data_IF_033744443447
#
_entry.id   IF_033744443447
#
_cell.length_a   1.000
_cell.length_b   1.000
_cell.length_c   1.000
_cell.angle_alpha   90.00
_cell.angle_beta   90.00
_cell.angle_gamma   90.00
#
_symmetry.space_group_name_H-M   'P 1'
#
loop_
_entity.id
_entity.type
_entity.pdbx_description
1 polymer ?
#
# COMPACT_ATOMS: atom_id res chain seq x y z
N UNK A 1 -11.07 23.63 2.64
CA UNK A 1 -10.84 22.32 3.92
C UNK A 1 -11.45 21.25 3.88
N UNK A 2 -10.87 19.77 3.33
CA UNK A 2 -11.57 18.51 3.13
C UNK A 2 -12.50 18.43 4.37
N UNK A 3 -13.79 17.72 4.30
CA UNK A 3 -14.12 17.26 5.53
C UNK A 3 -15.30 15.58 5.69
N UNK A 4 -14.43 15.11 6.27
CA UNK A 4 -14.72 13.36 5.88
C UNK A 4 -15.63 13.26 6.73
N UNK A 5 -17.04 12.50 6.30
CA UNK A 5 -17.94 12.07 6.77
C UNK A 5 -17.62 10.57 7.51
N UNK A 6 -17.98 10.58 8.49
CA UNK A 6 -17.93 9.93 9.84
C UNK A 6 -19.49 8.24 9.70
N UNK A 7 -19.11 7.52 9.68
CA UNK A 7 -20.16 6.51 9.69
C UNK A 7 -19.97 5.69 11.22
N UNK A 8 -20.95 5.28 12.04
CA UNK A 8 -21.00 4.09 13.05
C UNK A 8 -21.85 2.98 12.57
N UNK A 9 -20.76 2.05 12.60
CA UNK A 9 -20.68 0.53 13.14
C UNK A 9 -20.46 -0.12 14.32
N UNK A 10 -21.41 -1.06 15.20
CA UNK A 10 -21.15 -2.03 15.53
C UNK A 10 -20.42 -3.02 15.34
N UNK A 11 -19.29 -3.72 16.51
CA UNK A 11 -18.62 -4.88 16.66
C UNK A 11 -18.35 -5.52 17.75
N UNK A 12 -18.42 -6.35 17.80
CA UNK A 12 -18.14 -7.29 19.74
C UNK A 12 -18.72 -6.58 20.50
N UNK A 13 -19.79 -6.16 20.58
CA UNK A 13 -21.01 -4.98 21.34
C UNK A 13 -20.10 -3.33 21.56
N UNK A 14 -19.31 -3.49 20.68
CA UNK A 14 -18.20 -2.20 20.96
C UNK A 14 -18.72 -0.93 19.58
N UNK A 15 -19.25 -0.05 19.95
CA UNK A 15 -19.44 1.31 18.61
C UNK A 15 -18.52 2.10 17.97
N UNK A 16 -17.96 1.32 16.97
CA UNK A 16 -16.97 2.37 16.38
C UNK A 16 -17.57 3.44 15.37
N UNK A 17 -16.42 4.43 14.46
CA UNK A 17 -16.55 4.94 13.82
C UNK A 17 -15.39 5.08 12.44
N UNK A 18 -15.89 4.55 11.30
CA UNK A 18 -15.19 5.19 9.83
C UNK A 18 -14.87 6.18 9.49
N UNK A 19 -14.51 6.71 8.67
CA UNK A 19 -14.24 7.84 7.60
C UNK A 19 -14.90 7.19 6.30
N UNK A 20 -15.76 7.83 5.93
CA UNK A 20 -16.27 7.39 4.36
C UNK A 20 -14.85 8.48 3.89
N UNK A 21 -14.33 7.56 2.68
CA UNK A 21 -13.33 8.35 1.43
C UNK A 21 -14.14 9.06 0.67
N UNK A 22 -13.62 10.14 0.28
CA UNK A 22 -14.02 10.71 -0.88
C UNK A 22 -12.56 11.26 -1.60
N UNK A 23 -11.95 11.06 -2.52
CA UNK A 23 -10.83 10.99 -2.97
C UNK A 23 -10.89 12.67 -3.89
N UNK A 24 -11.94 13.00 -4.29
CA UNK A 24 -11.63 14.76 -4.42
C UNK A 24 -11.64 15.61 -3.60
N UNK A 25 -12.02 15.14 -2.33
CA UNK A 25 -11.65 15.96 -0.86
C UNK A 25 -10.41 15.81 -0.18
N UNK A 26 -10.12 14.13 -0.09
CA UNK A 26 -9.03 14.21 0.68
C UNK A 26 -8.20 12.72 0.51
N UNK A 27 -6.96 12.21 1.08
CA UNK A 27 -6.20 11.00 0.80
C UNK A 27 -6.98 9.82 1.24
N UNK A 28 -7.33 8.85 0.36
CA UNK A 28 -7.61 7.60 0.57
C UNK A 28 -6.96 7.04 1.42
N UNK A 29 -5.38 6.86 1.58
CA UNK A 29 -4.28 6.42 2.24
C UNK A 29 -4.27 7.09 4.03
N UNK A 30 -5.31 8.27 4.10
CA UNK A 30 -5.39 9.28 5.18
C UNK A 30 -6.36 8.44 5.43
N UNK A 31 -7.20 7.64 5.36
CA UNK A 31 -8.89 7.84 5.69
C UNK A 31 -8.22 6.45 6.12
N UNK A 32 -7.56 5.21 5.35
CA UNK A 32 -7.56 4.06 5.65
C UNK A 32 -6.90 3.89 6.58
N UNK A 33 -5.53 4.79 6.98
CA UNK A 33 -4.73 4.54 8.03
C UNK A 33 -5.92 4.87 9.27
N UNK A 34 -6.15 6.21 9.35
CA UNK A 34 -7.31 6.28 10.54
C UNK A 34 -8.47 4.92 10.74
N UNK A 35 -9.32 4.70 9.77
CA UNK A 35 -9.94 3.45 9.91
C UNK A 35 -9.31 2.35 10.51
N UNK A 36 -8.33 1.70 10.16
CA UNK A 36 -7.55 1.01 10.75
C UNK A 36 -7.32 1.41 12.29
N UNK A 37 -6.80 2.37 12.71
CA UNK A 37 -6.20 2.95 14.10
C UNK A 37 -8.09 2.89 14.69
N UNK A 38 -9.08 3.49 14.29
CA UNK A 38 -10.35 3.21 15.21
C UNK A 38 -10.87 2.06 15.19
N UNK A 39 -10.52 1.21 14.19
CA UNK A 39 -10.96 -0.04 14.27
C UNK A 39 -10.07 -0.73 15.56
N UNK A 40 -8.86 -0.66 15.55
CA UNK A 40 -8.06 -1.38 16.77
C UNK A 40 -7.93 -1.24 18.32
N UNK A 41 -7.89 0.73 18.08
CA UNK A 41 -7.94 1.09 19.48
C UNK A 41 -9.66 2.04 19.44
N UNK A 42 -10.52 1.30 19.49
CA UNK A 42 -11.85 2.07 19.65
C UNK A 42 -11.70 3.11 20.71
N UNK A 43 -11.13 3.18 21.38
CA UNK A 43 -11.17 4.73 22.80
C UNK A 43 -10.62 5.55 22.62
N UNK A 44 -9.86 5.93 21.46
CA UNK A 44 -8.84 6.79 21.01
C UNK A 44 -10.13 8.15 20.50
N UNK A 45 -10.78 7.29 19.07
CA UNK A 45 -11.70 8.02 18.27
C UNK A 45 -13.39 8.11 18.44
N UNK A 46 -13.76 7.78 19.23
CA UNK A 46 -15.45 7.77 19.84
C UNK A 46 -15.78 8.96 19.73
N UNK A 47 -15.57 10.64 19.49
CA UNK A 47 -16.51 11.72 19.16
C UNK A 47 -17.08 11.57 17.74
N UNK A 48 -18.44 11.82 17.58
CA UNK A 48 -19.18 12.10 16.01
C UNK A 48 -19.11 13.54 15.92
N UNK A 49 -19.12 13.56 14.77
CA UNK A 49 -19.04 15.21 14.15
C UNK A 49 -18.29 15.17 12.55
N UNK A 50 -18.03 16.01 11.89
CA UNK A 50 -17.21 16.05 10.83
C UNK A 50 -16.07 16.24 11.18
N UNK A 51 -14.68 15.32 10.52
CA UNK A 51 -13.66 15.15 11.11
C UNK A 51 -12.71 16.26 9.79
N UNK A 52 -12.02 16.85 10.15
CA UNK A 52 -11.32 17.90 8.67
C UNK A 52 -9.46 16.76 9.26
N UNK A 53 -8.85 17.54 7.72
CA UNK A 53 -7.85 16.73 7.54
C UNK A 53 -6.76 16.81 8.54
N UNK A 54 -6.54 18.13 9.64
CA UNK A 54 -5.74 18.70 10.66
C UNK A 54 -6.13 17.82 11.73
N UNK A 55 -7.58 17.54 12.41
CA UNK A 55 -7.85 16.55 13.04
C UNK A 55 -7.53 15.41 12.91
N UNK A 56 -7.33 14.76 11.77
CA UNK A 56 -7.53 13.09 11.15
C UNK A 56 -5.55 12.76 11.62
N UNK A 57 -4.87 14.02 11.19
CA UNK A 57 -3.51 14.31 10.85
C UNK A 57 -3.04 14.06 12.33
N UNK A 58 -3.69 15.17 12.72
CA UNK A 58 -3.52 15.36 14.79
C UNK A 58 -3.68 13.81 15.14
N UNK A 59 -5.06 13.35 15.18
CA UNK A 59 -4.53 11.75 15.84
C UNK A 59 -3.73 11.12 15.61
N UNK A 60 -3.72 10.69 14.12
CA UNK A 60 -2.74 9.43 13.60
C UNK A 60 -0.81 10.04 14.13
N UNK A 61 -0.91 11.45 14.57
CA UNK A 61 0.45 11.59 15.33
C UNK A 61 0.67 11.17 16.60
N UNK A 62 -0.63 11.24 17.05
CA UNK A 62 -1.13 10.89 18.53
C UNK A 62 -0.58 9.66 19.10
N UNK A 63 -1.07 8.76 18.52
CA UNK A 63 -1.13 7.09 18.06
C UNK A 63 0.57 6.98 17.42
N UNK A 64 0.99 7.40 16.70
CA UNK A 64 2.58 7.60 15.88
C UNK A 64 3.51 7.58 17.77
N UNK A 65 3.31 8.96 18.25
CA UNK A 65 3.71 9.18 19.06
C UNK A 65 3.11 8.07 19.97
N UNK A 66 3.10 7.63 20.98
CA UNK A 66 2.53 6.82 21.70
C UNK A 66 2.97 4.72 21.31
N UNK A 67 2.56 5.01 19.87
CA UNK A 67 3.70 3.43 19.60
C UNK A 67 5.14 3.85 19.49
N UNK A 68 5.47 5.12 19.52
CA UNK A 68 7.31 5.82 19.55
C UNK A 68 7.32 5.65 20.99
N UNK A 69 6.74 6.02 21.71
CA UNK A 69 6.86 5.97 23.59
C UNK A 69 6.57 4.79 24.37
N UNK A 70 6.39 3.62 24.01
CA UNK A 70 6.24 2.60 24.06
C UNK A 70 7.18 1.59 23.76
N UNK A 71 7.95 1.44 22.17
CA UNK A 71 8.79 1.28 21.67
C UNK A 71 10.58 2.16 22.66
N UNK A 72 10.17 2.83 23.14
CA UNK A 72 11.34 3.35 23.79
C UNK A 72 12.61 3.55 22.63
N UNK A 73 13.82 3.43 22.91
CA UNK A 73 15.03 3.63 22.24
C UNK A 73 15.25 2.90 21.34
N UNK A 74 14.73 2.22 20.87
CA UNK A 74 14.80 1.23 19.96
C UNK A 74 13.99 1.36 18.22
N UNK A 75 13.38 2.99 18.53
CA UNK A 75 13.46 4.03 17.21
C UNK A 75 14.10 5.05 17.15
N UNK A 76 14.76 5.44 16.63
CA UNK A 76 16.21 6.03 16.35
C UNK A 76 14.81 7.84 16.41
N UNK A 77 15.27 8.74 16.61
CA UNK A 77 14.89 10.31 16.35
C UNK A 77 15.07 10.54 14.94
N UNK A 78 15.53 10.09 13.81
CA UNK A 78 15.73 10.32 12.73
C UNK A 78 14.01 10.23 12.17
N UNK A 79 14.07 8.89 12.26
CA UNK A 79 12.95 7.78 12.20
C UNK A 79 11.71 8.20 12.35
N UNK A 80 11.68 8.66 13.87
CA UNK A 80 10.14 9.33 14.28
C UNK A 80 10.27 10.74 13.38
N UNK A 81 10.54 11.31 13.42
CA UNK A 81 10.64 12.30 12.44
C UNK A 81 10.17 12.10 11.21
N UNK A 82 10.78 11.11 10.58
CA UNK A 82 10.78 11.06 9.29
C UNK A 82 9.39 10.64 9.16
N UNK A 83 8.52 9.85 9.91
CA UNK A 83 6.79 9.10 10.29
C UNK A 83 6.03 10.67 10.46
N UNK A 84 6.27 11.28 11.34
CA UNK A 84 5.83 12.28 11.64
C UNK A 84 5.59 13.19 10.28
N UNK A 85 6.81 13.35 9.62
CA UNK A 85 6.52 13.91 8.33
C UNK A 85 5.90 13.20 7.16
N UNK A 86 5.68 12.03 6.80
CA UNK A 86 4.95 11.55 6.09
C UNK A 86 3.87 11.85 6.21
N UNK A 87 3.16 11.90 7.68
CA UNK A 87 1.54 12.20 7.71
C UNK A 87 1.90 13.55 7.09
N UNK A 88 2.49 14.52 7.29
CA UNK A 88 2.07 15.80 6.38
C UNK A 88 2.00 15.72 4.85
N UNK A 89 2.85 14.94 4.46
CA UNK A 89 2.52 14.50 2.72
C UNK A 89 1.89 13.27 1.94
N UNK A 90 0.70 12.87 2.70
CA UNK A 90 -0.49 11.99 2.75
C UNK A 90 -1.43 13.86 2.02
N UNK A 91 -1.43 13.74 0.89
CA UNK A 91 -2.23 14.13 -0.02
C UNK A 91 -2.77 13.68 -1.55
N UNK A 92 -4.23 14.18 -1.51
CA UNK A 92 -5.31 13.65 -2.41
C UNK A 92 -4.98 12.93 -3.53
N UNK A 93 -3.71 13.67 -4.44
CA UNK A 93 -2.65 13.05 -5.48
C UNK A 93 -1.94 12.04 -5.34
N UNK A 94 -1.21 11.65 -4.15
CA UNK A 94 0.23 11.34 -4.04
C UNK A 94 -0.21 9.77 -3.50
N UNK A 95 -0.32 8.87 -3.59
CA UNK A 95 -0.16 7.62 -2.67
C UNK A 95 0.77 6.90 -3.81
N UNK A 96 2.55 7.35 -2.84
CA UNK A 96 3.51 6.69 -3.23
C UNK A 96 3.83 5.31 -2.99
N UNK A 97 3.39 4.71 -2.44
CA UNK A 97 3.43 3.30 -2.14
C UNK A 97 3.73 2.54 -3.41
N UNK A 98 4.35 2.18 -3.25
CA UNK A 98 5.06 1.05 -4.34
C UNK A 98 5.19 -0.49 -4.21
N UNK A 99 3.95 -1.36 -4.78
CA UNK A 99 4.11 -2.70 -4.28
C UNK A 99 5.27 -3.66 -5.34
N UNK A 100 5.94 -4.98 -5.03
CA UNK A 100 6.74 -5.11 -5.34
C UNK A 100 6.35 -6.95 -5.93
N UNK A 101 6.54 -7.45 -6.87
CA UNK A 101 5.50 -8.71 -7.30
C UNK A 101 6.27 -9.89 -6.33
N UNK A 102 7.65 -9.75 -5.18
CA UNK A 102 7.70 -11.02 -4.87
C UNK A 102 6.51 -11.25 -3.63
N UNK A 103 5.41 -10.93 -3.19
CA UNK A 103 4.92 -11.10 -2.29
C UNK A 103 3.71 -10.19 -1.82
N UNK A 104 2.76 -10.56 -1.79
CA UNK A 104 1.80 -9.59 -1.21
C UNK A 104 1.66 -8.68 0.01
N UNK A 105 2.96 -8.48 1.05
CA UNK A 105 3.16 -7.84 1.91
C UNK A 105 4.10 -7.02 1.53
N UNK A 106 4.76 -7.50 0.05
CA UNK A 106 6.43 -6.84 -0.19
C UNK A 106 6.05 -5.15 -1.25
N UNK A 107 6.94 -4.11 -0.35
CA UNK A 107 6.72 -2.87 -0.84
C UNK A 107 8.11 -2.23 -0.79
N UNK A 108 8.35 -1.33 -1.60
CA UNK A 108 9.46 -0.31 -1.75
C UNK A 108 9.78 0.33 -0.87
N UNK A 109 10.79 0.06 0.30
CA UNK A 109 10.64 0.80 1.58
C UNK A 109 10.80 2.58 0.90
N UNK A 110 9.89 3.01 1.57
CA UNK A 110 10.43 4.80 1.41
C UNK A 110 9.18 5.03 2.44
N UNK A 111 9.17 6.94 2.80
CA UNK A 111 8.28 7.01 3.60
C UNK A 111 7.06 7.09 4.10
N UNK A 112 6.37 6.83 3.23
CA UNK A 112 4.82 6.05 2.95
C UNK A 112 4.49 5.05 3.84
N UNK A 113 5.57 4.03 3.26
CA UNK A 113 5.74 2.51 3.47
C UNK A 113 5.97 2.56 5.24
N UNK A 114 6.84 3.42 5.63
CA UNK A 114 7.60 3.38 6.70
C UNK A 114 6.88 3.75 7.92
N UNK A 115 5.42 4.94 6.94
CA UNK A 115 4.80 5.15 8.31
C UNK A 115 3.42 4.27 8.81
N UNK A 116 3.21 3.33 7.73
CA UNK A 116 2.52 2.30 7.75
C UNK A 116 3.14 1.28 8.89
N UNK A 117 4.05 1.06 8.63
CA UNK A 117 4.91 0.18 9.75
C UNK A 117 4.98 0.46 10.93
N UNK A 118 5.51 1.66 11.16
CA UNK A 118 5.35 2.69 12.33
C UNK A 118 4.39 2.40 13.12
N UNK A 119 3.41 2.67 12.62
CA UNK A 119 1.70 2.46 12.70
C UNK A 119 1.16 1.15 13.43
N UNK A 120 1.99 0.02 12.85
CA UNK A 120 1.38 -1.27 13.16
C UNK A 120 0.48 -1.49 12.16
N UNK A 121 0.42 -1.06 11.16
CA UNK A 121 -0.69 -1.45 9.69
C UNK A 121 0.03 -2.03 9.16
N UNK A 122 -0.14 -3.35 8.53
CA UNK A 122 0.12 -3.74 7.76
C UNK A 122 -0.53 -3.64 6.11
N UNK A 123 0.05 -3.80 5.22
CA UNK A 123 -0.05 -3.09 4.13
C UNK A 123 0.01 -4.71 3.53
N UNK A 124 -1.15 -4.55 2.63
CA UNK A 124 -1.37 -5.67 1.59
C UNK A 124 -0.97 -5.07 0.08
N UNK A 125 -1.00 -5.93 -0.43
CA UNK A 125 -1.30 -5.93 -2.36
C UNK A 125 -1.46 -6.79 -2.79
N UNK A 126 -2.39 -6.99 -4.32
CA UNK A 126 -2.98 -7.89 -4.95
C UNK A 126 -2.16 -8.16 -6.32
N UNK A 127 -0.53 -6.94 -6.14
CA UNK A 127 0.43 -7.45 -7.61
C UNK A 127 1.04 -8.19 -7.20
N UNK A 128 0.90 -9.62 -7.43
CA UNK A 128 2.14 -10.85 -6.77
C UNK A 128 2.55 -11.44 -7.86
N UNK A 129 3.73 -11.61 -8.25
CA UNK A 129 3.84 -12.70 -9.67
C UNK A 129 4.17 -13.99 -8.88
N UNK A 130 3.26 -14.97 -9.91
CA UNK A 130 3.76 -16.34 -9.17
C UNK A 130 5.07 -16.61 -9.75
N UNK A 131 5.75 -17.65 -8.19
CA UNK A 131 6.70 -18.08 -7.85
C UNK A 131 7.40 -18.94 -9.09
N UNK A 132 6.13 -20.27 -9.59
CA UNK A 132 6.87 -20.98 -10.11
C UNK A 132 6.38 -20.57 -12.12
N UNK A 133 6.49 -19.06 -12.16
CA UNK A 133 6.32 -18.56 -13.44
C UNK A 133 7.84 -18.20 -13.88
N UNK A 134 8.20 -18.73 -14.95
CA UNK A 134 9.41 -18.45 -15.46
C UNK A 134 9.65 -16.89 -15.73
N UNK A 135 9.32 -15.70 -15.44
CA UNK A 135 9.61 -14.37 -15.09
C UNK A 135 10.22 -14.45 -13.57
N UNK A 136 9.90 -14.99 -12.86
CA UNK A 136 9.31 -14.48 -11.42
C UNK A 136 10.73 -13.76 -10.92
N UNK A 137 12.33 -14.54 -11.45
CA UNK A 137 13.42 -14.15 -11.02
C UNK A 137 13.81 -12.94 -11.28
N UNK A 138 13.30 -12.03 -12.35
CA UNK A 138 13.29 -11.57 -13.53
C UNK A 138 12.47 -10.37 -12.58
N UNK A 139 11.16 -10.23 -12.36
CA UNK A 139 10.64 -9.01 -11.92
C UNK A 139 10.31 -9.03 -10.68
N UNK A 140 10.58 -9.84 -9.39
CA UNK A 140 10.36 -10.35 -8.34
C UNK A 140 10.25 -8.82 -7.22
N UNK A 141 11.30 -8.48 -7.74
CA UNK A 141 12.54 -7.31 -6.98
C UNK A 141 12.03 -5.76 -8.04
N UNK A 142 11.18 -5.93 -9.23
CA UNK A 142 10.90 -4.46 -10.03
C UNK A 142 9.66 -4.38 -9.32
N UNK A 143 9.32 -2.95 -9.16
CA UNK A 143 8.18 -1.83 -8.87
C UNK A 143 7.36 -1.66 -10.25
N UNK A 144 6.26 -1.27 -10.45
CA UNK A 144 5.98 -1.24 -11.61
C UNK A 144 6.46 -0.64 -12.42
N UNK A 145 6.98 1.08 -11.90
CA UNK A 145 7.14 2.13 -13.22
C UNK A 145 8.97 1.46 -13.37
N UNK A 146 9.62 0.98 -12.46
CA UNK A 146 11.06 -0.10 -12.65
C UNK A 146 11.06 -0.85 -13.97
N UNK A 147 9.56 -1.72 -13.45
CA UNK A 147 9.13 -2.87 -14.39
C UNK A 147 8.77 -2.26 -16.07
N UNK A 148 7.98 -0.98 -15.69
CA UNK A 148 8.02 -0.49 -17.02
C UNK A 148 9.33 0.15 -17.67
N UNK A 149 9.86 0.94 -17.32
CA UNK A 149 11.39 1.36 -17.38
C UNK A 149 11.46 -0.01 -18.45
N UNK A 150 12.57 -1.23 -17.76
CA UNK A 150 12.84 -2.07 -17.95
C UNK A 150 12.09 -2.51 -19.31
N UNK A 151 11.14 -2.63 -19.53
CA UNK A 151 10.21 -2.94 -20.86
C UNK A 151 10.90 -2.23 -22.03
N UNK A 152 10.33 -0.89 -21.73
CA UNK A 152 11.29 0.28 -22.67
C UNK A 152 12.73 0.02 -23.38
N UNK A 153 12.98 -0.47 -21.72
CA UNK A 153 14.83 -0.41 -22.46
C UNK A 153 15.17 -1.82 -22.86
N UNK A 154 14.09 -2.65 -23.23
CA UNK A 154 14.37 -4.14 -23.41
C UNK A 154 14.36 -3.92 -25.54
N UNK A 155 13.13 -3.17 -25.64
CA UNK A 155 12.39 -2.71 -27.24
C UNK A 155 13.47 -1.99 -27.49
N UNK A 156 14.20 -1.24 -27.11
CA UNK A 156 15.14 -0.56 -27.33
C UNK A 156 16.94 -1.06 -28.05
N UNK A 157 16.70 -2.79 -27.76
CA UNK A 157 18.12 -3.96 -27.92
C UNK A 157 17.50 -4.69 -29.13
N UNK A 158 16.01 -4.72 -28.89
CA UNK A 158 16.04 -6.02 -29.83
C UNK A 158 16.38 -6.10 -31.21
N UNK A 159 16.29 -4.81 -32.09
CA UNK A 159 16.94 -4.19 -33.33
C UNK A 159 18.30 -4.82 -33.51
N UNK A 160 19.35 -4.88 -32.30
CA UNK A 160 20.69 -5.52 -32.33
C UNK A 160 20.48 -7.20 -31.77
N UNK A 161 19.78 -7.85 -31.32
CA UNK A 161 20.03 -9.59 -31.05
C UNK A 161 19.60 -10.20 -32.55
N UNK A 162 20.11 -11.47 -32.55
CA UNK A 162 20.06 -12.29 -33.02
C UNK A 162 18.38 -13.69 -32.69
N UNK A 163 17.82 -14.40 -33.99
CA UNK A 163 16.83 -14.32 -33.95
C UNK A 163 16.28 -15.05 -32.65
N UNK A 164 16.80 -16.54 -32.03
CA UNK A 164 16.37 -16.94 -30.96
C UNK A 164 16.57 -16.19 -29.93
N UNK A 165 17.46 -15.52 -29.30
CA UNK A 165 17.57 -14.17 -28.13
C UNK A 165 16.47 -13.23 -28.65
N UNK A 166 16.25 -13.01 -29.72
CA UNK A 166 14.64 -11.98 -30.09
C UNK A 166 13.75 -12.71 -29.72
N UNK A 167 13.36 -14.30 -29.78
CA UNK A 167 12.38 -14.78 -29.71
C UNK A 167 11.75 -15.26 -27.93
N UNK A 168 13.35 -15.35 -27.38
CA UNK A 168 13.52 -15.50 -25.69
C UNK A 168 13.14 -14.35 -25.11
N UNK A 169 13.56 -12.96 -25.75
CA UNK A 169 13.17 -11.79 -24.96
C UNK A 169 11.39 -11.04 -25.59
N UNK A 170 11.08 -11.86 -26.36
CA UNK A 170 9.63 -11.30 -26.78
C UNK A 170 8.46 -12.03 -25.75
N UNK A 171 8.84 -13.80 -25.66
CA UNK A 171 7.78 -14.21 -24.39
C UNK A 171 8.51 -13.93 -23.22
N UNK A 172 9.52 -13.52 -23.20
CA UNK A 172 9.57 -12.87 -21.12
C UNK A 172 8.79 -11.57 -21.43
N UNK A 173 9.31 -10.63 -22.29
CA UNK A 173 8.31 -9.43 -22.49
C UNK A 173 7.05 -9.50 -22.73
N UNK A 174 6.19 -10.58 -23.39
CA UNK A 174 4.52 -10.67 -23.26
C UNK A 174 4.05 -11.16 -22.03
N UNK A 175 5.12 -11.84 -21.38
CA UNK A 175 4.92 -12.61 -19.54
C UNK A 175 4.53 -11.26 -18.71
N UNK A 176 5.98 -10.30 -18.97
CA UNK A 176 5.71 -9.31 -18.10
C UNK A 176 5.06 -8.34 -18.44
N UNK A 177 4.61 -7.72 -20.15
CA UNK A 177 3.51 -7.39 -20.49
C UNK A 177 2.02 -7.68 -19.63
N UNK A 178 1.82 -8.99 -19.80
CA UNK A 178 0.71 -9.76 -19.04
C UNK A 178 0.78 -9.40 -17.85
N UNK A 179 1.90 -9.23 -16.95
CA UNK A 179 1.88 -9.08 -15.62
C UNK A 179 1.09 -7.85 -15.47
N UNK A 180 2.01 -6.85 -15.99
CA UNK A 180 1.91 -5.32 -16.31
C UNK A 180 -0.10 -4.70 -16.56
N UNK A 181 -0.60 -5.89 -17.88
CA UNK A 181 -1.64 -5.65 -17.98
C UNK A 181 -2.40 -6.26 -16.83
N UNK A 182 -2.63 -7.53 -15.79
CA UNK A 182 -3.16 -7.68 -15.00
C UNK A 182 -2.54 -6.78 -13.52
N UNK A 183 -1.85 -5.76 -13.92
CA UNK A 183 -1.71 -4.12 -13.28
C UNK A 183 -3.11 -4.00 -12.79
N UNK A 184 -3.66 -3.80 -14.38
CA UNK A 184 -4.69 -2.58 -14.39
C UNK A 184 -6.12 -3.33 -13.11
N UNK A 185 -6.05 -4.08 -12.46
CA UNK A 185 -6.46 -4.87 -11.09
C UNK A 185 -6.08 -5.01 -10.04
N UNK A 186 -4.55 -4.75 -10.28
CA UNK A 186 -3.67 -5.12 -9.04
C UNK A 186 -3.88 -5.89 -8.27
N UNK A 187 -4.68 -7.10 -8.93
CA UNK A 187 -5.26 -8.42 -8.31
C UNK A 187 -4.74 -9.50 -9.03
N UNK A 188 -3.94 -10.65 -8.75
CA UNK A 188 -3.54 -11.72 -9.32
C UNK A 188 -4.70 -12.79 -8.99
N UNK A 189 -4.77 -13.43 -9.93
CA UNK A 189 -5.05 -14.81 -9.84
C UNK A 189 -4.45 -15.77 -8.38
N UNK A 190 -3.08 -16.05 -8.48
CA UNK A 190 -1.94 -16.26 -7.47
C UNK A 190 -2.23 -15.71 -5.89
N UNK A 191 -2.25 -14.49 -6.16
CA UNK A 191 -2.42 -13.32 -4.65
C UNK A 191 -3.92 -13.41 -4.28
N UNK A 192 -5.01 -13.58 -5.40
CA UNK A 192 -6.18 -13.96 -4.46
C UNK A 192 -6.18 -15.03 -3.86
N UNK A 193 -5.74 -16.16 -4.58
CA UNK A 193 -5.81 -17.67 -3.86
C UNK A 193 -4.95 -17.33 -2.09
N UNK A 194 -3.95 -16.61 -2.20
CA UNK A 194 -2.64 -16.22 -1.19
C UNK A 194 -3.44 -15.30 -0.04
N UNK A 195 -4.15 -14.49 -1.01
CA UNK A 195 -4.69 -13.57 0.55
C UNK A 195 -5.81 -14.11 1.14
N UNK A 196 -6.73 -15.18 0.68
CA UNK A 196 -7.60 -16.00 1.46
C UNK A 196 -7.29 -16.87 1.97
N UNK A 197 -6.05 -17.42 2.24
CA UNK A 197 -5.29 -18.13 3.33
C UNK A 197 -4.40 -17.71 4.06
N UNK A 198 -4.08 -15.71 4.39
CA UNK A 198 -3.54 -15.39 4.85
C UNK A 198 -4.03 -14.56 5.87
N UNK A 199 -5.39 -14.35 5.42
CA UNK A 199 -6.44 -13.08 6.18
C UNK A 199 -7.51 -14.16 7.15
N UNK A 200 -6.48 -14.02 8.86
CA UNK A 200 -7.22 -14.27 10.12
C UNK A 200 -8.59 -14.31 10.00
N UNK A 201 -9.77 -15.00 10.22
CA UNK A 201 -11.41 -14.76 10.57
C UNK A 201 -11.21 -13.41 11.55
N UNK A 202 -11.74 -12.13 11.23
CA UNK A 202 -11.75 -10.95 11.64
C UNK A 202 -10.54 -10.17 12.17
N UNK A 203 -9.69 -10.22 11.23
CA UNK A 203 -8.29 -9.57 11.32
C UNK A 203 -9.13 -8.39 9.98
N UNK A 204 -8.62 -6.70 10.33
CA UNK A 204 -8.20 -5.60 9.32
C UNK A 204 -7.01 -5.26 8.52
N UNK A 205 -6.76 -5.76 7.48
CA UNK A 205 -5.85 -5.19 6.80
C UNK A 205 -5.79 -3.73 5.72
N UNK A 206 -5.24 -2.95 5.75
CA UNK A 206 -5.19 -2.35 4.31
C UNK A 206 -5.12 -3.02 3.31
N UNK A 207 -5.55 -2.84 2.00
CA UNK A 207 -5.02 -3.71 0.93
C UNK A 207 -5.11 -2.16 0.19
N UNK A 208 -3.65 -1.92 -0.39
CA UNK A 208 -3.62 -1.40 -1.43
C UNK A 208 -3.97 -1.93 -3.00
N UNK A 209 -4.48 -0.51 -3.89
CA UNK A 209 -4.70 -1.25 -4.73
C UNK A 209 -4.90 0.86 -5.51
N UNK A 210 -3.78 0.50 -6.61
CA UNK A 210 -4.08 1.88 -7.30
C UNK A 210 -4.64 1.22 -8.62
N UNK A 211 -5.22 2.86 -8.85
CA UNK A 211 -6.13 2.80 -10.22
C UNK A 211 -4.91 3.35 -11.56
N UNK A 212 -3.56 3.53 -11.14
CA UNK A 212 -2.68 3.79 -12.68
C UNK A 212 -1.16 3.09 -12.55
N UNK A 213 -1.34 2.32 -13.82
CA UNK A 213 -0.02 2.19 -14.59
C UNK A 213 -0.40 3.23 -16.05
#
# INVERSE_FOLDING_TARGET
MAVYKKVSFERNGVRRGILCDNPQQGPSALVAAYNILAIRHSSVYGKEGPFDEDTIKGLIRGTLKDAHDLLGRSVSRSARRQASRAIDDLVPTRTDVRPLPSGALSFEVNDLYMLFCHLGIDLMHGWVADPESSVYELVKDLSPAKLAQHCASLEGLEEKRDDLARQLTAYGQETIKCLLNDSARQLTAYSFASLLEKIEEGEFEVVFMSEQI
#
